data_IF_963948747947
#
_entry.id   IF_963948747947
#
_cell.length_a   1.000
_cell.length_b   1.000
_cell.length_c   1.000
_cell.angle_alpha   90.00
_cell.angle_beta   90.00
_cell.angle_gamma   90.00
#
_symmetry.space_group_name_H-M   'P 1'
#
loop_
_entity.id
_entity.type
_entity.pdbx_description
1 polymer ?
#
# COMPACT_ATOMS: atom_id res chain seq x y z
N UNK A 1 24.33 11.85 -5.72
CA UNK A 1 24.45 13.40 -5.49
C UNK A 1 24.11 13.53 -4.05
N UNK A 2 24.68 14.49 -3.54
CA UNK A 2 24.66 14.98 -2.22
C UNK A 2 23.93 15.89 -1.72
N UNK A 3 22.66 15.91 -1.30
CA UNK A 3 22.16 17.29 -0.75
C UNK A 3 22.94 17.77 0.53
N UNK A 4 23.24 19.44 0.17
CA UNK A 4 24.14 20.28 0.80
C UNK A 4 22.88 21.03 1.53
N UNK A 5 22.39 21.83 1.90
CA UNK A 5 22.28 22.91 2.81
C UNK A 5 23.29 23.75 3.06
N UNK A 6 23.61 24.92 2.36
CA UNK A 6 24.44 25.94 3.18
C UNK A 6 23.96 27.32 3.34
N UNK A 7 23.89 27.95 3.99
CA UNK A 7 23.86 29.39 4.80
C UNK A 7 24.84 29.71 5.11
N UNK A 8 24.89 31.50 4.95
CA UNK A 8 26.20 32.53 6.02
C UNK A 8 25.21 33.20 6.65
N UNK A 9 25.44 33.44 7.96
CA UNK A 9 24.75 34.43 8.59
C UNK A 9 26.13 35.09 9.38
N UNK A 10 25.77 36.28 9.95
CA UNK A 10 26.73 37.29 10.54
C UNK A 10 26.55 36.90 12.07
N UNK A 11 25.60 36.19 12.49
CA UNK A 11 25.50 36.23 13.62
C UNK A 11 25.06 34.54 14.42
N UNK A 12 25.86 34.27 15.48
CA UNK A 12 25.70 33.19 16.47
C UNK A 12 24.39 32.90 16.46
N UNK A 13 23.51 31.88 16.48
CA UNK A 13 22.06 31.82 16.96
C UNK A 13 21.93 30.54 16.84
N UNK A 14 20.84 29.70 17.29
CA UNK A 14 20.26 28.54 16.85
C UNK A 14 19.52 28.30 15.63
N UNK A 15 19.95 27.70 15.39
CA UNK A 15 19.32 27.30 13.51
C UNK A 15 18.64 25.86 13.45
N UNK A 16 17.74 25.89 12.93
CA UNK A 16 16.43 24.52 12.31
C UNK A 16 16.31 24.64 11.17
N UNK A 17 16.47 23.28 10.47
CA UNK A 17 16.35 22.87 9.40
C UNK A 17 15.15 21.95 9.67
N UNK A 18 13.96 22.74 8.76
CA UNK A 18 12.88 22.04 9.26
C UNK A 18 12.22 21.83 7.68
N UNK A 19 11.73 20.66 7.39
CA UNK A 19 11.05 19.88 6.41
C UNK A 19 9.36 19.44 6.03
N UNK A 20 8.98 19.92 5.12
CA UNK A 20 7.78 19.80 5.07
C UNK A 20 7.08 18.88 5.28
N UNK A 21 6.17 18.46 5.96
CA UNK A 21 5.65 17.27 5.89
C UNK A 21 4.85 16.78 5.18
N UNK A 22 4.58 17.00 4.44
CA UNK A 22 3.79 17.04 3.08
C UNK A 22 4.14 16.62 1.68
N UNK A 23 5.79 16.72 2.06
CA UNK A 23 6.75 16.85 1.04
C UNK A 23 6.46 15.52 -0.42
N UNK A 24 5.84 14.41 0.39
CA UNK A 24 5.73 13.21 -0.29
C UNK A 24 4.30 12.75 -0.57
N UNK A 25 3.81 13.61 -0.17
CA UNK A 25 2.46 13.46 -0.52
C UNK A 25 1.97 14.51 -1.81
N UNK A 26 0.60 14.06 -2.50
CA UNK A 26 -0.23 12.98 -2.82
C UNK A 26 0.81 11.80 -2.62
N UNK A 27 0.52 10.69 -2.58
CA UNK A 27 0.96 9.54 -3.61
C UNK A 27 0.37 9.39 -4.96
N UNK A 28 1.02 9.15 -5.63
CA UNK A 28 0.27 9.12 -7.30
C UNK A 28 -0.02 7.60 -7.63
N UNK A 29 0.35 7.06 -6.83
CA UNK A 29 -0.04 5.60 -6.81
C UNK A 29 0.47 4.28 -6.40
N UNK A 30 -0.37 3.58 -5.77
CA UNK A 30 0.81 2.79 -4.58
C UNK A 30 -0.24 1.20 -5.62
N UNK A 31 0.40 0.03 -5.18
CA UNK A 31 0.27 -1.46 -5.13
C UNK A 31 1.23 -2.28 -4.80
N UNK A 32 0.23 -3.38 -4.43
CA UNK A 32 0.73 -4.30 -3.16
C UNK A 32 0.34 -5.91 -4.15
N UNK A 33 1.31 -6.62 -3.91
CA UNK A 33 1.62 -7.77 -4.88
C UNK A 33 1.54 -8.96 -3.69
N UNK A 34 1.34 -10.04 -4.03
CA UNK A 34 2.48 -11.43 -3.47
C UNK A 34 3.27 -11.76 -4.35
N UNK A 35 4.22 -11.91 -3.43
CA UNK A 35 5.40 -12.26 -4.07
C UNK A 35 5.89 -14.18 -3.69
N UNK A 36 5.39 -14.71 -2.37
CA UNK A 36 5.14 -15.85 -1.76
C UNK A 36 4.12 -16.04 -0.93
N UNK A 37 3.74 -17.24 -0.23
CA UNK A 37 3.11 -17.71 0.83
C UNK A 37 2.86 -16.08 1.78
N UNK A 38 2.25 -15.49 2.29
CA UNK A 38 2.23 -14.88 3.17
C UNK A 38 3.51 -13.87 3.22
N UNK A 39 3.81 -13.15 1.90
CA UNK A 39 4.84 -12.20 1.67
C UNK A 39 4.25 -11.58 0.41
N UNK A 40 3.77 -10.34 0.96
CA UNK A 40 3.86 -9.07 0.02
C UNK A 40 4.56 -7.90 -0.16
N UNK A 41 5.01 -7.44 -1.63
CA UNK A 41 5.34 -6.44 -2.07
C UNK A 41 4.42 -5.52 -2.05
N UNK A 42 4.90 -4.22 -1.42
CA UNK A 42 4.10 -2.92 -1.57
C UNK A 42 5.21 -1.88 -2.27
N UNK A 43 4.64 -1.32 -3.52
CA UNK A 43 5.23 -0.59 -4.10
C UNK A 43 4.82 0.95 -3.79
N UNK A 44 5.37 2.00 -3.61
CA UNK A 44 4.51 2.96 -3.51
C UNK A 44 4.92 4.06 -4.72
N UNK A 45 4.34 5.05 -5.48
CA UNK A 45 4.63 6.59 -6.01
C UNK A 45 4.56 7.58 -5.08
N UNK A 46 5.67 8.07 -4.42
CA UNK A 46 5.47 9.30 -3.70
C UNK A 46 5.68 10.66 -4.71
N UNK A 47 5.40 11.56 -4.49
CA UNK A 47 6.08 13.00 -5.21
C UNK A 47 7.07 12.43 -5.69
N UNK A 48 7.87 11.98 -5.01
CA UNK A 48 9.94 12.29 -5.07
C UNK A 48 10.10 10.86 -4.87
N UNK A 49 9.55 10.09 -4.68
CA UNK A 49 10.47 8.69 -4.10
C UNK A 49 9.41 7.67 -4.92
N UNK A 50 10.30 6.34 -5.57
CA UNK A 50 9.27 5.11 -5.31
C UNK A 50 9.88 4.61 -4.29
N UNK A 51 9.55 3.71 -3.92
CA UNK A 51 9.09 2.72 -2.57
C UNK A 51 9.29 1.50 -2.29
N UNK A 52 10.07 0.62 -2.42
CA UNK A 52 9.35 -0.72 -2.38
C UNK A 52 9.29 -1.42 -1.17
N UNK A 53 8.31 -1.97 -0.19
CA UNK A 53 8.42 -2.32 1.33
C UNK A 53 8.09 -3.88 1.02
N UNK A 54 8.73 -4.56 1.46
CA UNK A 54 8.07 -6.50 1.38
C UNK A 54 7.61 -6.36 3.14
N UNK A 55 6.12 -7.07 3.07
CA UNK A 55 5.58 -7.10 3.99
C UNK A 55 5.44 -8.73 4.60
N UNK A 56 6.05 -9.24 5.85
CA UNK A 56 5.34 -10.79 5.56
C UNK A 56 4.92 -10.83 7.60
N UNK A 57 5.28 -12.21 7.53
CA UNK A 57 4.58 -12.30 9.08
C UNK A 57 5.53 -11.47 10.31
N UNK A 58 7.03 -11.63 9.50
CA UNK A 58 8.28 -11.33 10.47
C UNK A 58 8.15 -9.73 10.68
N UNK A 59 7.30 -9.00 9.77
CA UNK A 59 7.37 -7.33 9.56
C UNK A 59 7.44 -6.74 8.49
N UNK A 60 7.85 -5.70 8.70
CA UNK A 60 8.32 -4.87 7.49
C UNK A 60 9.89 -4.39 7.28
N UNK A 61 10.06 -4.83 5.80
CA UNK A 61 11.64 -4.21 5.19
C UNK A 61 11.68 -3.41 4.48
N UNK A 62 12.68 -2.29 4.35
CA UNK A 62 12.54 -1.62 2.91
C UNK A 62 13.30 -2.24 2.19
N UNK A 63 12.56 -2.51 0.76
CA UNK A 63 13.89 -2.92 -0.48
C UNK A 63 14.23 -2.41 -1.56
N UNK A 64 13.65 -0.63 -0.91
CA UNK A 64 14.29 0.28 -2.19
C UNK A 64 13.48 1.63 -2.11
N UNK A 65 13.67 2.79 -2.28
CA UNK A 65 15.67 2.70 -3.20
C UNK A 65 16.49 2.89 -2.87
N UNK A 66 17.79 2.53 -3.42
CA UNK A 66 19.04 2.37 -2.85
C UNK A 66 19.70 3.72 -2.43
N UNK A 67 19.23 4.31 -1.51
CA UNK A 67 20.13 5.56 -1.22
C UNK A 67 21.11 5.28 0.06
N UNK A 68 22.11 5.89 -0.10
CA UNK A 68 22.70 6.24 1.16
C UNK A 68 22.57 5.80 2.31
N UNK A 69 21.39 7.07 2.69
CA UNK A 69 21.37 7.47 3.83
C UNK A 69 19.71 6.12 4.23
N UNK A 70 19.76 5.45 3.44
CA UNK A 70 18.80 4.72 3.67
C UNK A 70 19.42 3.28 4.17
N UNK A 71 20.91 2.92 4.16
CA UNK A 71 21.81 1.50 4.18
C UNK A 71 21.51 1.45 5.78
N UNK A 72 21.32 1.83 6.37
CA UNK A 72 21.08 1.85 7.76
C UNK A 72 20.11 1.49 8.63
N UNK A 73 18.76 1.95 7.16
CA UNK A 73 17.15 1.05 7.75
C UNK A 73 17.42 -0.17 6.79
N UNK A 74 17.74 -0.09 5.91
CA UNK A 74 17.81 -1.18 5.02
C UNK A 74 18.62 -2.66 5.40
N UNK A 75 19.18 -2.56 6.17
CA UNK A 75 20.17 -3.37 6.31
C UNK A 75 21.15 -3.37 7.65
N UNK A 76 21.03 -4.49 8.80
CA UNK A 76 21.70 -4.97 9.66
C UNK A 76 22.59 -5.26 9.70
N UNK A 77 24.41 -4.86 10.57
CA UNK A 77 25.47 -5.49 10.16
C UNK A 77 25.30 -7.03 10.71
N UNK A 78 25.82 -7.86 9.23
CA UNK A 78 25.64 -9.10 9.42
C UNK A 78 27.05 -9.81 10.21
N UNK A 79 26.59 -10.25 11.05
CA UNK A 79 27.71 -10.93 11.92
C UNK A 79 28.21 -12.49 11.03
N UNK A 80 29.19 -12.25 10.20
CA UNK A 80 29.73 -12.97 10.01
C UNK A 80 29.75 -14.77 10.13
N UNK A 81 28.19 -15.51 10.06
CA UNK A 81 28.45 -16.91 9.78
C UNK A 81 28.09 -17.48 8.47
N UNK A 82 28.97 -17.80 7.20
CA UNK A 82 28.63 -18.19 6.20
C UNK A 82 28.00 -19.18 6.19
N UNK A 83 26.66 -18.87 5.67
CA UNK A 83 25.80 -19.89 5.57
C UNK A 83 24.39 -19.38 4.97
N UNK A 84 24.54 -18.84 3.74
CA UNK A 84 23.20 -18.50 2.78
C UNK A 84 22.60 -17.11 2.96
N UNK A 85 22.50 -16.33 1.64
CA UNK A 85 21.65 -15.49 1.73
C UNK A 85 22.45 -13.75 2.19
N UNK A 86 24.18 -13.48 2.00
CA UNK A 86 24.26 -11.78 1.73
C UNK A 86 24.01 -11.07 1.26
N UNK A 87 22.84 -9.95 1.58
CA UNK A 87 23.39 -9.37 0.19
C UNK A 87 24.35 -8.78 -0.23
N UNK A 88 24.70 -7.29 -1.19
CA UNK A 88 25.54 -7.17 -1.94
C UNK A 88 26.98 -6.71 -1.01
N UNK A 89 26.65 -6.70 0.11
CA UNK A 89 27.88 -5.91 1.03
C UNK A 89 27.66 -7.08 2.59
N UNK A 90 27.38 -8.71 2.08
CA UNK A 90 27.39 -9.31 3.41
C UNK A 90 26.58 -8.95 4.92
N UNK A 91 25.49 -8.02 4.41
CA UNK A 91 24.21 -7.21 5.05
C UNK A 91 23.44 -8.13 5.01
N UNK A 92 22.78 -8.36 6.32
CA UNK A 92 21.40 -9.04 6.11
C UNK A 92 20.22 -7.82 6.03
N UNK A 93 18.40 -7.98 5.47
CA UNK A 93 17.81 -7.65 5.60
C UNK A 93 17.05 -7.72 6.77
N UNK A 94 17.19 -5.41 7.19
CA UNK A 94 17.03 -5.75 8.18
C UNK A 94 14.95 -5.51 8.10
N UNK A 95 14.38 -6.42 9.17
CA UNK A 95 12.98 -6.46 9.63
C UNK A 95 12.38 -5.91 10.93
N UNK A 96 11.53 -5.13 11.09
CA UNK A 96 10.87 -4.43 11.99
C UNK A 96 9.40 -3.96 11.71
N UNK A 97 8.70 -3.70 12.85
CA UNK A 97 7.24 -3.61 13.12
C UNK A 97 6.96 -2.37 11.57
N UNK A 98 6.06 -2.16 10.91
CA UNK A 98 5.61 -1.20 10.89
C UNK A 98 5.67 0.28 11.00
N UNK A 99 5.45 0.64 12.80
CA UNK A 99 5.39 1.94 12.97
C UNK A 99 6.84 2.10 13.25
N UNK A 100 7.90 1.19 13.59
CA UNK A 100 9.34 1.40 13.95
C UNK A 100 10.05 1.91 12.56
N UNK A 101 9.96 1.06 11.36
CA UNK A 101 10.32 0.83 10.52
C UNK A 101 9.74 2.46 9.79
N UNK A 102 8.47 3.04 9.35
CA UNK A 102 8.20 4.45 9.30
C UNK A 102 8.39 5.54 10.25
N UNK A 103 8.77 5.13 11.45
CA UNK A 103 9.13 6.41 12.11
C UNK A 103 11.19 6.21 11.97
N UNK A 104 11.68 5.16 11.68
CA UNK A 104 13.14 5.48 11.22
C UNK A 104 13.19 6.44 9.67
N UNK A 105 12.03 6.09 8.94
CA UNK A 105 11.90 6.84 7.33
C UNK A 105 11.78 7.94 7.86
N UNK A 106 11.08 8.49 8.71
CA UNK A 106 11.02 9.84 8.94
C UNK A 106 12.09 10.65 9.34
N UNK A 107 12.72 9.93 9.83
CA UNK A 107 14.12 10.62 10.53
C UNK A 107 15.27 10.44 9.47
N UNK A 108 15.11 9.60 8.53
CA UNK A 108 15.74 9.56 7.39
C UNK A 108 15.56 11.14 6.07
N UNK A 109 14.42 11.74 6.66
CA UNK A 109 13.43 12.60 5.77
C UNK A 109 12.47 11.78 4.67
N UNK A 110 12.11 10.95 4.71
CA UNK A 110 11.08 10.39 4.27
C UNK A 110 9.41 10.10 5.08
N UNK A 111 9.08 10.92 5.07
CA UNK A 111 7.19 11.09 5.82
C UNK A 111 6.32 9.64 4.80
N UNK A 112 6.30 9.01 5.47
CA UNK A 112 5.15 8.18 4.81
C UNK A 112 4.01 7.78 6.11
N UNK A 113 3.93 8.44 6.72
CA UNK A 113 2.40 8.33 7.76
C UNK A 113 1.69 9.89 8.34
N UNK A 114 0.90 10.04 6.80
CA UNK A 114 0.51 11.10 7.48
C UNK A 114 -0.68 11.71 8.04
N UNK A 115 -1.25 12.52 8.78
CA UNK A 115 -2.16 12.74 9.46
C UNK A 115 -3.18 13.53 8.56
N UNK A 116 -4.65 13.45 9.77
CA UNK A 116 -5.37 14.59 8.55
C UNK A 116 -5.04 15.66 8.60
N UNK A 117 -4.33 16.72 9.09
CA UNK A 117 -4.10 18.03 8.89
C UNK A 117 -2.81 18.39 7.85
N UNK A 118 -2.55 17.06 7.27
CA UNK A 118 -1.65 17.51 6.35
C UNK A 118 -2.52 17.42 4.87
N UNK A 119 -3.72 17.28 4.71
CA UNK A 119 -4.69 17.07 3.81
C UNK A 119 -4.66 18.61 3.63
N UNK A 120 -4.89 19.46 4.93
CA UNK A 120 -5.03 20.81 4.53
C UNK A 120 -4.45 21.61 3.82
N UNK A 121 -3.06 20.78 3.65
CA UNK A 121 -1.96 21.46 2.62
C UNK A 121 -2.22 20.70 1.57
N UNK A 122 -2.68 19.92 0.98
CA UNK A 122 -3.60 19.45 -0.67
C UNK A 122 -4.01 19.79 -1.27
N UNK A 123 -4.28 20.75 -2.54
CA UNK A 123 -5.30 20.72 -2.93
C UNK A 123 -6.31 19.74 -3.59
N UNK A 124 -7.23 19.81 -2.93
CA UNK A 124 -8.69 19.10 -3.62
C UNK A 124 -8.49 18.26 -3.28
N UNK A 125 -8.00 17.66 -2.00
CA UNK A 125 -7.89 16.06 -1.31
C UNK A 125 -8.74 16.34 -0.08
N UNK A 126 -9.89 14.63 -0.05
CA UNK A 126 -10.45 15.22 1.20
C UNK A 126 -10.25 13.69 1.64
N UNK A 127 -9.59 13.79 3.21
CA UNK A 127 -9.24 12.44 4.02
C UNK A 127 -10.83 11.67 3.58
N UNK A 128 -10.38 10.18 3.77
CA UNK A 128 -11.65 9.67 3.81
C UNK A 128 -11.81 8.81 5.56
N UNK A 129 -13.18 9.03 5.58
CA UNK A 129 -13.72 8.57 7.17
C UNK A 129 -13.01 7.48 7.80
N UNK A 130 -12.81 7.37 9.00
CA UNK A 130 -11.83 6.37 9.61
C UNK A 130 -12.28 5.02 9.54
N UNK A 131 -14.03 4.86 9.27
CA UNK A 131 -14.48 3.84 9.74
C UNK A 131 -14.64 3.13 7.87
N UNK A 132 -14.63 3.98 7.00
CA UNK A 132 -14.28 2.95 5.41
C UNK A 132 -12.70 2.50 5.77
N UNK A 133 -11.93 3.19 5.78
CA UNK A 133 -10.69 2.93 5.72
C UNK A 133 -10.23 1.67 6.79
N UNK A 134 -10.95 1.47 7.76
CA UNK A 134 -10.30 0.17 9.20
C UNK A 134 -11.29 -0.62 8.12
N UNK A 135 -12.59 -0.76 7.78
CA UNK A 135 -13.01 -1.47 6.94
C UNK A 135 -12.21 -1.81 5.49
N UNK A 136 -11.67 -0.95 4.82
CA UNK A 136 -10.77 -1.23 3.74
C UNK A 136 -10.06 -2.26 4.09
N UNK A 137 -9.19 -1.92 5.05
CA UNK A 137 -7.75 -2.17 5.70
C UNK A 137 -8.14 -3.47 6.09
N UNK A 138 -9.32 -3.88 6.67
CA UNK A 138 -9.40 -5.50 7.43
C UNK A 138 -9.84 -6.38 6.37
N UNK A 139 -10.54 -5.22 5.18
CA UNK A 139 -10.67 -7.23 4.33
C UNK A 139 -9.67 -6.97 3.34
N UNK A 140 -9.22 -5.96 2.97
CA UNK A 140 -7.74 -5.81 2.16
C UNK A 140 -6.56 -6.72 2.43
N UNK A 141 -6.49 -6.76 3.90
CA UNK A 141 -5.32 -7.50 4.89
C UNK A 141 -5.11 -9.05 4.70
N UNK A 142 -6.94 -8.98 4.57
CA UNK A 142 -7.05 -10.68 4.24
C UNK A 142 -6.99 -11.34 3.43
N UNK A 143 -6.93 -10.42 1.96
CA UNK A 143 -6.93 -11.15 0.59
C UNK A 143 -5.68 -10.75 0.19
N UNK A 144 -4.50 -9.99 1.06
CA UNK A 144 -3.61 -9.79 0.88
C UNK A 144 -2.27 -10.37 0.06
N UNK A 145 -2.26 -11.55 0.33
CA UNK A 145 -1.81 -12.78 -0.12
C UNK A 145 -2.28 -13.89 -1.27
N UNK A 146 -2.81 -13.35 -2.22
CA UNK A 146 -3.68 -14.01 -3.59
C UNK A 146 -4.00 -12.91 -4.25
N UNK A 147 -3.80 -11.65 -4.00
CA UNK A 147 -4.38 -10.83 -5.06
C UNK A 147 -4.11 -9.49 -4.91
N UNK A 148 -3.45 -9.18 -6.59
CA UNK A 148 -3.02 -8.00 -6.74
C UNK A 148 -3.93 -6.44 -6.40
N UNK A 149 -3.76 -5.77 -4.96
CA UNK A 149 -4.26 -4.70 -4.89
C UNK A 149 -3.25 -3.35 -5.23
N UNK A 150 -4.87 -2.75 -6.50
CA UNK A 150 -3.90 -0.97 -6.66
C UNK A 150 -5.14 -0.12 -5.91
N UNK A 151 -3.81 0.88 -6.33
CA UNK A 151 -5.04 2.06 -6.08
C UNK A 151 -5.64 2.78 -6.76
N UNK A 152 -6.66 3.48 -6.63
CA UNK A 152 -7.57 3.98 -8.29
C UNK A 152 -7.38 5.32 -7.72
N UNK A 153 -7.03 6.35 -9.27
CA UNK A 153 -7.28 7.70 -8.85
C UNK A 153 -8.46 8.63 -8.76
N UNK A 154 -9.51 7.80 -8.76
CA UNK A 154 -11.21 8.16 -8.78
C UNK A 154 -11.46 8.51 -7.32
N UNK A 155 -10.63 7.90 -6.12
CA UNK A 155 -10.71 8.07 -4.95
C UNK A 155 -10.31 9.97 -4.52
N UNK A 156 -9.40 10.52 -5.23
CA UNK A 156 -9.56 12.12 -5.50
C UNK A 156 -10.70 12.33 -5.33
N UNK A 157 -12.14 11.97 -6.19
CA UNK A 157 -13.40 12.51 -6.95
C UNK A 157 -14.27 11.63 -5.25
N UNK A 158 -14.00 10.54 -4.95
CA UNK A 158 -14.76 10.18 -4.12
C UNK A 158 -15.23 11.10 -3.05
N UNK A 159 -16.56 10.68 -2.29
CA UNK A 159 -16.58 11.26 -1.09
C UNK A 159 -16.03 10.35 -0.07
N UNK A 160 -16.04 11.11 1.22
CA UNK A 160 -15.21 10.81 2.53
C UNK A 160 -15.39 9.77 2.69
N UNK A 161 -16.76 9.05 2.58
CA UNK A 161 -17.39 7.49 3.49
C UNK A 161 -16.91 6.24 1.92
N UNK A 162 -16.43 7.10 1.17
CA UNK A 162 -16.12 5.95 -0.35
C UNK A 162 -14.91 5.90 -0.37
N UNK A 163 -14.06 5.01 -0.72
CA UNK A 163 -13.03 4.79 -0.90
C UNK A 163 -13.05 3.83 -1.99
N UNK A 164 -11.89 3.31 -3.08
CA UNK A 164 -12.00 2.62 -4.70
C UNK A 164 -10.71 1.88 -4.42
N UNK A 165 -10.59 0.92 -4.56
CA UNK A 165 -9.50 0.10 -5.44
C UNK A 165 -9.75 -0.31 -6.34
N UNK A 166 -8.71 -1.22 -6.85
CA UNK A 166 -8.29 -2.47 -7.83
C UNK A 166 -8.21 -3.62 -7.02
N UNK A 167 -8.62 -4.57 -8.05
CA UNK A 167 -8.27 -6.21 -7.34
C UNK A 167 -8.09 -6.86 -8.84
N UNK A 168 -7.04 -7.78 -8.38
CA UNK A 168 -6.69 -8.72 -9.95
C UNK A 168 -6.33 -10.21 -8.85
N UNK A 169 -6.77 -11.04 -9.39
CA UNK A 169 -6.06 -12.90 -8.93
C UNK A 169 -4.92 -12.68 -9.31
N UNK A 170 -3.64 -13.26 -8.46
CA UNK A 170 -2.40 -13.51 -8.74
C UNK A 170 -1.81 -14.29 -8.62
N UNK A 171 -2.19 -15.54 -8.44
CA UNK A 171 -2.02 -16.91 -8.43
C UNK A 171 -0.69 -17.67 -8.71
N UNK A 172 0.24 -17.21 -9.96
CA UNK A 172 1.00 -17.30 -9.88
C UNK A 172 2.16 -16.55 -10.10
N UNK A 173 1.86 -15.50 -9.02
CA UNK A 173 3.35 -14.78 -8.63
C UNK A 173 3.74 -14.01 -9.52
N UNK A 174 2.46 -13.68 -11.07
CA UNK A 174 3.57 -12.52 -11.75
C UNK A 174 3.38 -11.21 -11.91
N UNK A 175 4.33 -10.65 -12.33
CA UNK A 175 4.93 -8.69 -12.25
C UNK A 175 3.98 -8.52 -13.35
N UNK A 176 3.03 -7.52 -12.97
CA UNK A 176 2.50 -6.89 -13.56
C UNK A 176 2.38 -5.47 -13.37
N UNK A 177 2.40 -4.64 -14.37
CA UNK A 177 2.50 -3.11 -14.20
C UNK A 177 0.93 -3.08 -13.92
N UNK A 178 0.43 -2.34 -13.21
CA UNK A 178 -1.02 -1.74 -12.52
C UNK A 178 -1.96 -0.31 -13.62
N UNK A 179 -0.45 0.12 -14.15
CA UNK A 179 -0.58 1.46 -14.82
C UNK A 179 -0.40 0.66 -16.06
N UNK A 180 -0.53 -0.45 -16.76
CA UNK A 180 -0.36 -0.86 -18.12
C UNK A 180 -1.42 -0.88 -18.54
N UNK A 181 -1.95 -0.10 -19.41
CA UNK A 181 -4.04 0.17 -19.58
C UNK A 181 -4.01 -1.22 -20.62
N UNK A 182 -3.45 -2.22 -21.41
CA UNK A 182 -3.30 -3.74 -21.38
C UNK A 182 -3.55 -4.31 -20.43
N UNK A 183 -3.12 -3.80 -19.32
CA UNK A 183 -3.19 -4.83 -17.78
C UNK A 183 -4.08 -4.46 -17.34
N UNK A 184 -4.78 -3.11 -17.21
CA UNK A 184 -6.19 -2.80 -16.62
C UNK A 184 -7.79 -3.50 -16.79
N UNK A 185 -7.52 -4.44 -18.07
CA UNK A 185 -8.93 -5.02 -18.10
C UNK A 185 -8.82 -6.46 -17.24
N UNK A 186 -8.01 -6.30 -16.83
CA UNK A 186 -7.72 -8.06 -15.66
C UNK A 186 -8.33 -7.55 -14.36
N UNK A 187 -8.21 -6.00 -14.16
CA UNK A 187 -8.57 -5.43 -12.84
C UNK A 187 -10.48 -5.48 -12.83
N UNK A 188 -10.74 -5.47 -11.35
CA UNK A 188 -11.94 -5.38 -11.33
C UNK A 188 -11.89 -4.20 -9.80
N UNK A 189 -12.58 -3.04 -10.30
CA UNK A 189 -12.28 -2.21 -8.71
C UNK A 189 -14.02 -2.62 -8.07
N UNK A 190 -13.23 -2.34 -6.79
CA UNK A 190 -13.73 -2.64 -5.44
C UNK A 190 -14.62 -1.72 -5.26
N UNK A 191 -15.44 -1.09 -3.92
CA UNK A 191 -15.62 0.66 -3.32
C UNK A 191 -15.96 0.12 -2.35
N UNK A 192 -15.50 0.33 -1.10
CA UNK A 192 -15.86 0.42 0.12
C UNK A 192 -16.16 1.78 0.65
N UNK A 193 -17.32 1.32 1.75
CA UNK A 193 -18.02 2.40 2.57
C UNK A 193 -17.84 1.76 4.15
N UNK A 194 -18.43 2.64 4.66
CA UNK A 194 -17.93 2.69 6.42
C UNK A 194 -18.63 1.26 6.89
N UNK A 195 -19.32 0.17 6.44
CA UNK A 195 -20.45 -1.05 6.97
C UNK A 195 -20.04 -2.04 5.38
N UNK A 196 -20.00 -1.76 4.30
CA UNK A 196 -20.04 -2.26 3.09
C UNK A 196 -19.00 -2.55 2.33
N UNK A 197 -19.14 -3.31 1.36
CA UNK A 197 -18.37 -3.11 0.23
C UNK A 197 -19.06 -3.77 -1.13
N UNK A 198 -18.75 -3.18 -2.38
CA UNK A 198 -19.03 -3.85 -3.49
C UNK A 198 -17.98 -3.97 -5.09
N UNK A 199 -18.49 -4.56 -5.88
CA UNK A 199 -17.79 -4.48 -6.63
C UNK A 199 -18.56 -3.38 -8.10
N UNK A 200 -17.90 -2.20 -8.49
CA UNK A 200 -17.85 -1.40 -9.58
C UNK A 200 -18.09 -1.69 -10.92
N UNK A 201 -18.27 -0.96 -11.97
CA UNK A 201 -17.92 -0.85 -13.12
C UNK A 201 -16.78 -0.09 -13.73
N UNK A 202 -16.39 1.12 -12.93
CA UNK A 202 -14.64 1.95 -12.62
C UNK A 202 -13.78 1.21 -13.10
N UNK A 203 -13.43 1.51 -13.99
CA UNK A 203 -11.92 1.08 -14.54
C UNK A 203 -10.90 2.59 -14.50
N UNK A 204 -9.56 2.60 -14.38
CA UNK A 204 -8.91 3.86 -14.31
C UNK A 204 -9.60 4.71 -16.06
N UNK A 205 -9.24 3.94 -16.59
CA UNK A 205 -9.92 4.68 -18.16
C UNK A 205 -11.18 5.25 -18.29
N UNK A 206 -12.16 4.79 -17.64
CA UNK A 206 -13.39 5.22 -17.33
C UNK A 206 -13.69 6.99 -16.37
N UNK A 207 -13.54 7.82 -17.48
CA UNK A 207 -14.28 9.30 -16.89
C UNK A 207 -15.47 9.92 -17.04
N UNK A 208 -16.44 10.21 -16.17
CA UNK A 208 -16.41 10.64 -14.56
C UNK A 208 -16.08 8.86 -14.16
N UNK A 209 -15.84 8.95 -12.73
CA UNK A 209 -16.08 7.57 -12.23
C UNK A 209 -17.47 7.15 -12.10
N UNK A 210 -17.00 5.80 -12.86
CA UNK A 210 -18.72 5.26 -12.30
C UNK A 210 -18.98 3.89 -11.22
N UNK A 211 -19.77 4.54 -9.96
CA UNK A 211 -19.95 3.85 -8.99
C UNK A 211 -21.15 3.04 -9.28
N UNK A 212 -21.55 2.99 -10.20
CA UNK A 212 -22.77 1.18 -10.45
C UNK A 212 -22.35 0.63 -10.41
N UNK A 213 -22.74 -0.51 -9.53
CA UNK A 213 -22.31 -1.51 -9.44
C UNK A 213 -22.45 -2.89 -11.08
N UNK A 214 -21.56 -3.12 -10.76
CA UNK A 214 -21.63 -4.44 -11.68
C UNK A 214 -23.05 -5.61 -11.81
N UNK A 215 -23.07 -5.94 -12.79
CA UNK A 215 -24.34 -6.82 -12.76
C UNK A 215 -24.35 -7.82 -12.13
N UNK A 216 -25.26 -8.32 -11.58
CA UNK A 216 -25.76 -9.42 -10.69
C UNK A 216 -24.92 -9.31 -9.07
N UNK A 217 -24.10 -7.95 -8.97
CA UNK A 217 -23.50 -8.06 -7.99
C UNK A 217 -24.17 -7.24 -6.56
N UNK A 218 -24.43 -7.10 -5.80
CA UNK A 218 -25.08 -6.75 -4.17
C UNK A 218 -23.71 -6.01 -3.12
N UNK A 219 -24.42 -4.86 -2.73
CA UNK A 219 -23.43 -5.03 -1.61
C UNK A 219 -23.20 -5.74 -0.17
N UNK A 220 -22.32 -5.87 -0.03
CA UNK A 220 -22.20 -6.81 1.74
C UNK A 220 -21.18 -6.67 2.46
N UNK A 221 -21.54 -6.85 3.79
CA UNK A 221 -21.19 -6.59 5.00
C UNK A 221 -19.55 -7.01 5.00
N UNK A 222 -19.18 -8.03 3.71
CA UNK A 222 -17.41 -8.41 3.97
C UNK A 222 -17.40 -8.67 2.85
N UNK A 223 -16.04 -8.14 2.08
CA UNK A 223 -15.30 -8.37 0.75
C UNK A 223 -15.45 -10.34 0.53
N UNK A 224 -15.63 -11.13 1.17
CA UNK A 224 -15.86 -12.79 1.24
C UNK A 224 -17.07 -12.29 0.78
N UNK A 225 -18.13 -11.80 1.25
CA UNK A 225 -19.78 -12.73 0.80
C UNK A 225 -19.20 -11.89 -0.88
N UNK A 226 -19.17 -10.75 -1.05
CA UNK A 226 -18.92 -9.99 -2.76
C UNK A 226 -18.22 -11.21 -3.52
N UNK A 227 -17.60 -11.89 -3.27
CA UNK A 227 -16.88 -12.92 -3.73
C UNK A 227 -17.70 -14.57 -4.25
N UNK A 228 -18.21 -14.40 -2.95
CA UNK A 228 -19.31 -15.83 -2.70
C UNK A 228 -20.48 -15.64 -4.34
N UNK A 229 -21.22 -14.20 -4.22
CA UNK A 229 -21.61 -13.67 -5.27
C UNK A 229 -21.14 -13.56 -6.76
N UNK A 230 -19.85 -13.45 -6.87
CA UNK A 230 -19.31 -12.94 -7.69
C UNK A 230 -19.68 -13.47 -9.60
N UNK A 231 -20.67 -13.21 -10.28
CA UNK A 231 -21.08 -13.91 -11.56
C UNK A 231 -20.73 -14.43 -12.46
N UNK A 232 -19.27 -13.80 -12.67
CA UNK A 232 -18.25 -14.30 -13.56
C UNK A 232 -17.02 -15.31 -12.21
N UNK A 233 -17.05 -15.92 -11.68
CA UNK A 233 -16.05 -16.53 -11.44
C UNK A 233 -15.14 -17.15 -12.44
N UNK A 234 -13.53 -16.62 -12.80
CA UNK A 234 -12.54 -17.22 -13.20
C UNK A 234 -12.49 -18.35 -13.07
N UNK A 235 -12.28 -19.28 -13.89
CA UNK A 235 -11.98 -20.66 -14.22
C UNK A 235 -11.85 -21.51 -12.33
N UNK A 236 -11.11 -21.12 -11.69
CA UNK A 236 -10.17 -21.20 -10.90
C UNK A 236 -11.46 -20.14 -9.26
N UNK A 237 -11.88 -19.73 -9.52
CA UNK A 237 -12.42 -18.89 -8.44
C UNK A 237 -12.90 -19.76 -7.46
N UNK A 238 -13.59 -20.85 -7.49
CA UNK A 238 -14.08 -22.20 -6.47
C UNK A 238 -12.63 -22.13 -5.60
N UNK A 239 -11.62 -22.75 -6.42
CA UNK A 239 -10.37 -23.04 -5.70
C UNK A 239 -9.85 -21.55 -4.66
N UNK A 240 -9.76 -20.48 -5.49
CA UNK A 240 -9.43 -19.32 -5.10
C UNK A 240 -10.37 -19.11 -3.51
N UNK A 241 -11.61 -19.31 -3.80
CA UNK A 241 -12.57 -19.13 -2.30
C UNK A 241 -12.00 -20.27 -0.96
N UNK A 242 -11.46 -21.90 -1.78
CA UNK A 242 -11.64 -22.19 -1.07
C UNK A 242 -9.91 -22.21 -0.43
N UNK A 243 -8.92 -21.64 -0.88
CA UNK A 243 -7.92 -21.15 -0.64
C UNK A 243 -7.94 -20.09 0.21
N UNK A 244 -8.73 -19.26 0.06
CA UNK A 244 -9.15 -18.04 1.21
C UNK A 244 -9.26 -18.97 2.51
N UNK A 245 -10.08 -19.80 2.29
CA UNK A 245 -10.66 -20.73 3.30
C UNK A 245 -10.06 -21.09 4.51
N UNK A 246 -9.07 -21.94 3.50
CA UNK A 246 -8.11 -23.16 3.62
C UNK A 246 -6.57 -22.74 4.05
N UNK A 247 -5.91 -21.90 3.52
CA UNK A 247 -4.68 -21.31 3.11
C UNK A 247 -5.28 -19.91 4.46
N UNK A 248 -4.91 -20.18 5.68
CA UNK A 248 -4.91 -18.97 6.51
C UNK A 248 -3.83 -18.36 6.77
N UNK A 249 -4.35 -17.38 5.92
CA UNK A 249 -3.16 -16.22 6.28
C UNK A 249 -3.03 -16.06 7.95
N UNK A 250 -1.90 -16.39 8.38
CA UNK A 250 -1.58 -16.15 9.84
C UNK A 250 -1.92 -14.69 10.50
N UNK A 251 -2.35 -14.80 11.45
CA UNK A 251 -2.85 -13.42 11.86
C UNK A 251 -2.11 -12.13 12.24
N UNK A 252 -0.93 -12.73 12.23
CA UNK A 252 0.68 -11.91 11.82
C UNK A 252 0.96 -10.95 10.64
N UNK A 253 0.70 -12.04 9.86
CA UNK A 253 0.57 -11.19 8.52
C UNK A 253 -0.48 -10.36 8.12
N UNK A 254 -1.87 -10.88 8.25
CA UNK A 254 -3.00 -9.87 8.28
C UNK A 254 -2.60 -8.64 8.63
N UNK A 255 -2.49 -8.81 10.04
CA UNK A 255 -1.99 -7.34 11.14
C UNK A 255 -0.44 -6.59 10.82
N UNK A 256 0.03 -7.28 9.99
CA UNK A 256 1.26 -6.60 9.27
C UNK A 256 0.88 -5.66 8.36
N UNK A 257 -0.13 -6.30 7.49
CA UNK A 257 -0.74 -5.92 6.40
C UNK A 257 -1.13 -4.50 6.61
N UNK A 258 -2.64 -4.94 7.41
CA UNK A 258 -2.95 -3.94 7.88
C UNK A 258 -2.62 -2.27 8.61
N UNK A 259 -1.78 -2.81 9.64
CA UNK A 259 -0.86 -1.57 10.24
C UNK A 259 -0.22 -0.44 9.41
N UNK A 260 0.67 -1.35 8.49
CA UNK A 260 1.28 -1.12 7.01
C UNK A 260 0.56 0.25 6.12
N UNK A 261 -1.06 -0.63 5.99
CA UNK A 261 -2.01 0.09 4.86
C UNK A 261 -2.28 1.64 6.14
N UNK A 262 -2.92 1.47 7.42
CA UNK A 262 -3.78 2.21 8.55
C UNK A 262 -2.51 3.38 8.65
N UNK A 263 -1.39 2.94 8.88
CA UNK A 263 -0.23 4.08 9.25
C UNK A 263 -0.19 4.61 8.09
N UNK A 264 0.24 4.06 6.27
CA UNK A 264 0.68 4.77 5.27
C UNK A 264 -0.65 5.88 5.26
N UNK A 265 -2.27 5.54 5.41
CA UNK A 265 -3.26 5.72 4.83
C UNK A 265 -3.53 6.33 3.48
N UNK A 266 -3.11 4.90 2.43
CA UNK A 266 -3.08 4.56 1.52
C UNK A 266 -4.34 5.04 0.82
N UNK A 267 -5.42 4.96 1.37
CA UNK A 267 -6.82 5.10 0.88
C UNK A 267 -7.04 6.59 0.72
N UNK A 268 -6.11 7.89 1.83
CA UNK A 268 -6.88 9.15 1.84
C UNK A 268 -6.04 10.01 1.48
N UNK A 269 -4.81 9.57 0.95
CA UNK A 269 -3.60 10.43 0.24
C UNK A 269 -2.81 9.52 -1.31
N UNK A 270 -4.30 9.33 -2.11
CA UNK A 270 -4.36 8.75 -3.49
C UNK A 270 -4.94 9.77 -4.52
#
# INVERSE_FOLDING_TARGET
ETRKVSFFTARLAAFSITQERHLDLPYKHWVMRPLEPQVVELHIQAARYELSFVISQDGLRLKGPNLPELQEVMYEPGVGEAGGLSGPSGRRPRVRSPATLLNELRECGLNLMPKDSDADSLEGYSVKNQETQARAYSDLSEIAAFYDIASSHHNKALPQERAMVRIRENELLEVFDPLDPDCDTDYQALTFFPDKSCFVKSLERIHPCNETMLPSHVTHASLYLCFDRHPTPGANHADNLHRLEVTTSTVRFVEAVRQTMQLMRLLSFV
#
